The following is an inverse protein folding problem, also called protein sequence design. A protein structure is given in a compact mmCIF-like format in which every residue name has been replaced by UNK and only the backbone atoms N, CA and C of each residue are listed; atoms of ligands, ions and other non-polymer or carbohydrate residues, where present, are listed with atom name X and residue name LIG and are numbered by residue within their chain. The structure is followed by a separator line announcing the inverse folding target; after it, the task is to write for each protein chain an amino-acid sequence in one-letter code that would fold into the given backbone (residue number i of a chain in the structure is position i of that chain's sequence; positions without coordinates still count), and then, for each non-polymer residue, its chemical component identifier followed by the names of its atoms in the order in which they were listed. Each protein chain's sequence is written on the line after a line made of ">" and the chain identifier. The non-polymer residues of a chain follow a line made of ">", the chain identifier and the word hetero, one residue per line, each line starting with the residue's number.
data_IF_727500743759
#
_entry.id   IF_727500743759
#
_cell.length_a   1.000
_cell.length_b   1.000
_cell.length_c   1.000
_cell.angle_alpha   90.00
_cell.angle_beta   90.00
_cell.angle_gamma   90.00
#
_symmetry.space_group_name_H-M   'P 1'
#
loop_
_entity.id
_entity.type
_entity.pdbx_description
1 polymer ?
#
# COMPACT_ATOMS: atom_id res chain seq x y z
N UNK A 1 -13.10 11.41 3.93
CA UNK A 1 -11.32 11.15 4.42
C UNK A 1 -10.57 11.43 2.60
N UNK A 2 -9.58 11.91 3.56
CA UNK A 2 -8.48 12.41 2.31
C UNK A 2 -7.82 11.29 2.49
N UNK A 3 -7.47 10.26 1.44
CA UNK A 3 -5.97 9.63 1.30
C UNK A 3 -4.94 10.16 0.30
N UNK A 4 -3.42 10.39 0.84
CA UNK A 4 -2.57 10.68 -0.48
C UNK A 4 -1.62 9.03 -0.28
N UNK A 5 -1.08 8.96 -1.80
CA UNK A 5 -0.25 8.03 -1.61
C UNK A 5 0.98 7.90 -1.03
N UNK A 6 1.32 6.90 -0.47
CA UNK A 6 2.67 6.71 0.07
C UNK A 6 3.96 6.28 -0.37
N UNK A 7 3.93 5.13 -0.70
CA UNK A 7 4.60 4.09 -1.95
C UNK A 7 4.06 2.72 -2.36
N UNK A 8 4.25 1.94 -2.88
CA UNK A 8 4.12 0.44 -2.73
C UNK A 8 4.95 -0.26 -1.80
N UNK A 9 4.40 -0.99 -1.61
CA UNK A 9 4.65 -1.93 -0.66
C UNK A 9 4.76 -3.82 -1.05
N UNK A 10 5.81 -4.43 -0.62
CA UNK A 10 5.78 -5.47 -0.94
C UNK A 10 4.27 -6.37 -0.20
N UNK A 11 4.63 -7.18 -1.10
CA UNK A 11 3.48 -8.13 -0.58
C UNK A 11 3.79 -9.34 0.60
N UNK A 12 5.08 -9.80 0.12
CA UNK A 12 5.48 -10.29 1.95
C UNK A 12 5.21 -9.34 2.82
N UNK A 13 5.58 -7.82 2.98
CA UNK A 13 5.40 -6.87 3.96
C UNK A 13 4.23 -6.72 4.91
N UNK A 14 3.11 -7.05 3.87
CA UNK A 14 1.96 -6.70 4.00
C UNK A 14 1.20 -6.47 5.40
N UNK A 15 1.32 -8.12 5.61
CA UNK A 15 1.04 -8.40 7.42
C UNK A 15 1.88 -7.62 8.35
N UNK A 16 2.80 -6.83 7.91
CA UNK A 16 3.66 -6.13 9.13
C UNK A 16 3.19 -4.94 8.96
N UNK A 17 2.96 -4.32 7.75
CA UNK A 17 2.44 -3.04 7.55
C UNK A 17 1.07 -2.90 8.07
N UNK A 18 -0.11 -3.65 7.79
CA UNK A 18 -1.12 -3.40 8.16
C UNK A 18 -1.25 -3.52 9.15
N UNK A 19 -0.58 -4.49 10.60
CA UNK A 19 -0.35 -4.22 12.39
C UNK A 19 0.07 -2.90 12.49
N UNK A 20 0.93 -2.46 11.61
CA UNK A 20 1.42 -0.82 12.33
C UNK A 20 0.79 -0.14 11.75
N UNK A 21 0.23 -0.19 10.85
CA UNK A 21 -1.22 1.37 10.69
C UNK A 21 -1.88 0.85 11.66
N UNK A 22 -2.53 -0.37 12.05
CA UNK A 22 -3.42 -0.59 12.91
C UNK A 22 -3.60 -0.57 14.39
N UNK A 23 -2.22 -0.32 14.63
CA UNK A 23 -1.51 -0.28 16.22
C UNK A 23 -1.41 1.22 16.62
N UNK A 24 -1.34 2.20 14.87
CA UNK A 24 -1.23 3.89 15.26
C UNK A 24 -2.44 4.28 14.54
N UNK A 25 -3.54 3.55 14.83
CA UNK A 25 -4.96 4.15 14.53
C UNK A 25 -4.73 5.03 13.03
N UNK A 26 -3.83 4.66 11.79
CA UNK A 26 -4.01 5.14 10.68
C UNK A 26 -4.72 4.30 9.86
N UNK A 27 -6.23 5.09 9.24
CA UNK A 27 -6.48 5.00 8.25
C UNK A 27 -5.68 4.76 6.88
N UNK A 28 -5.98 3.27 6.25
CA UNK A 28 -5.30 2.93 5.22
C UNK A 28 -6.08 2.10 4.18
N UNK A 29 -5.46 2.30 2.95
CA UNK A 29 -5.99 0.95 2.01
C UNK A 29 -5.15 0.45 0.56
N UNK A 30 -5.05 -0.35 0.29
CA UNK A 30 -4.15 -1.16 -0.28
C UNK A 30 -4.89 -0.92 -2.05
N UNK A 31 -3.92 -0.86 -3.14
CA UNK A 31 -4.49 -1.32 -4.48
C UNK A 31 -3.56 -1.58 -5.31
N UNK A 32 -3.96 -2.63 -5.99
CA UNK A 32 -2.94 -3.35 -6.90
C UNK A 32 -2.59 -2.57 -7.87
N UNK A 33 -1.20 -2.67 -8.05
CA UNK A 33 -1.05 -2.02 -9.73
C UNK A 33 -1.26 -2.64 -10.52
N UNK A 34 -1.67 -2.51 -11.76
CA UNK A 34 -2.01 -3.00 -12.84
C UNK A 34 -3.68 -3.76 -13.22
N UNK A 35 -4.25 -3.31 -12.17
CA UNK A 35 -5.55 -4.63 -11.84
C UNK A 35 -6.25 -4.12 -12.86
N UNK A 36 -6.38 -2.94 -13.30
CA UNK A 36 -7.12 -2.64 -14.71
C UNK A 36 -6.46 -3.13 -16.39
N UNK A 37 -5.38 -3.43 -16.10
CA UNK A 37 -4.79 -3.95 -17.06
C UNK A 37 -4.71 -5.41 -16.97
N UNK A 38 -5.33 -6.16 -15.68
CA UNK A 38 -5.01 -7.67 -15.79
C UNK A 38 -6.79 -8.15 -16.24
N UNK A 39 -7.38 -7.65 -15.72
CA UNK A 39 -8.82 -7.13 -15.61
C UNK A 39 -8.84 -7.11 -17.61
N UNK A 40 -8.43 -6.89 -18.17
CA UNK A 40 -8.67 -5.96 -19.44
C UNK A 40 -8.11 -6.82 -20.07
N UNK A 41 -6.94 -8.21 -20.01
CA UNK A 41 -6.48 -9.12 -20.24
C UNK A 41 -5.23 -8.84 -21.06
N UNK A 42 -4.40 -7.47 -20.71
CA UNK A 42 -3.50 -6.41 -21.53
C UNK A 42 -2.35 -7.26 -20.70
N UNK A 43 -1.87 -7.71 -19.00
CA UNK A 43 -1.22 -7.91 -18.15
C UNK A 43 -1.36 -9.56 -17.85
N UNK A 44 -0.27 -10.17 -17.28
CA UNK A 44 -0.78 -11.31 -17.03
C UNK A 44 -1.15 -11.20 -15.65
N UNK A 45 -1.93 -12.08 -15.14
CA UNK A 45 -2.54 -12.12 -13.61
C UNK A 45 -1.62 -12.02 -12.23
N UNK A 46 -0.23 -12.64 -12.57
CA UNK A 46 0.83 -12.41 -11.21
C UNK A 46 1.38 -11.69 -11.27
N UNK A 47 1.57 -10.22 -12.54
CA UNK A 47 1.87 -8.97 -12.76
C UNK A 47 2.05 -8.20 -11.26
N UNK A 48 0.51 -8.02 -10.98
CA UNK A 48 0.42 -7.48 -9.61
C UNK A 48 0.27 -7.87 -8.42
N UNK A 49 0.90 -9.28 -8.53
CA UNK A 49 1.04 -10.12 -7.17
C UNK A 49 2.37 -9.55 -5.87
N UNK A 50 3.36 -9.19 -6.68
CA UNK A 50 4.55 -8.85 -5.51
C UNK A 50 5.27 -7.32 -4.86
N UNK A 51 3.88 -6.46 -5.39
CA UNK A 51 3.78 -5.09 -4.73
C UNK A 51 2.17 -4.31 -5.00
N UNK A 52 1.98 -4.29 -3.62
CA UNK A 52 0.32 -2.97 -3.61
C UNK A 52 0.86 -1.35 -3.64
N UNK A 53 -0.02 -0.93 -3.82
CA UNK A 53 0.54 0.89 -3.89
C UNK A 53 -0.53 0.67 -2.64
N UNK A 54 0.37 1.66 -1.48
CA UNK A 54 -0.35 1.94 -0.13
C UNK A 54 -0.91 3.09 -0.58
N UNK A 55 -2.10 3.23 0.31
CA UNK A 55 -2.71 5.14 0.57
C UNK A 55 -2.60 4.97 2.17
N UNK A 56 -2.57 6.18 2.71
CA UNK A 56 -2.82 6.38 3.77
C UNK A 56 -3.45 7.77 4.31
N UNK A 57 -4.25 8.07 5.45
CA UNK A 57 -5.00 9.49 5.76
C UNK A 57 -3.45 10.35 5.66
N UNK A 58 -4.56 10.98 4.61
CA UNK A 58 -3.61 12.41 4.85
C UNK A 58 -2.51 13.35 5.94
N UNK A 59 -3.70 12.82 7.24
CA UNK A 59 -3.63 13.75 8.39
C UNK A 59 -2.82 12.75 9.10
N UNK A 60 -2.01 11.45 8.88
CA UNK A 60 -0.97 10.78 9.70
C UNK A 60 0.22 10.16 8.49
N UNK A 61 0.06 10.83 7.83
CA UNK A 61 0.62 11.05 6.46
C UNK A 61 2.40 11.11 6.95
N UNK A 62 2.82 11.62 7.74
CA UNK A 62 3.97 12.18 8.12
C UNK A 62 4.60 10.85 9.39
N UNK A 63 3.85 10.52 9.75
CA UNK A 63 4.13 9.90 11.16
C UNK A 63 3.96 8.38 10.02
N UNK A 64 3.03 8.13 9.15
CA UNK A 64 2.99 6.73 8.23
C UNK A 64 4.57 6.82 7.66
N UNK A 65 5.13 7.55 6.88
CA UNK A 65 6.21 7.71 6.16
C UNK A 65 7.18 7.27 7.54
N UNK A 66 7.21 7.59 8.65
CA UNK A 66 8.63 7.62 9.64
C UNK A 66 8.53 6.01 10.15
N UNK A 67 6.96 5.35 10.47
CA UNK A 67 6.81 3.65 10.79
C UNK A 67 7.35 3.34 9.66
N UNK A 68 6.76 3.47 8.29
CA UNK A 68 7.15 2.43 7.28
C UNK A 68 8.45 2.72 6.78
N UNK A 69 9.49 3.54 7.10
CA UNK A 69 10.50 3.72 6.18
C UNK A 69 11.41 2.65 5.55
N UNK A 70 11.32 1.68 6.58
CA UNK A 70 11.99 0.09 6.15
C UNK A 70 11.29 -0.49 5.30
N UNK A 71 9.76 -0.16 4.78
CA UNK A 71 8.73 -1.03 4.20
C UNK A 71 8.48 -0.51 2.82
N UNK A 72 8.79 0.46 2.76
CA UNK A 72 8.51 1.56 1.17
C UNK A 72 9.68 1.45 0.55
N UNK A 73 9.75 1.57 -0.32
CA UNK A 73 10.58 1.49 -1.56
C UNK A 73 10.30 2.71 -2.16
#
# INVERSE_FOLDING_TARGET
>A
MKYTLLSNINHFDLPIVESLLDKNDIGFFFKMPYDSSVIAGWAAPAIGFNEKTLFVETKKLDLAKRLLEKYIT
#
